data_IF_761380457324
#
_entry.id   IF_761380457324
#
_cell.length_a   1.000
_cell.length_b   1.000
_cell.length_c   1.000
_cell.angle_alpha   90.00
_cell.angle_beta   90.00
_cell.angle_gamma   90.00
#
_symmetry.space_group_name_H-M   'P 1'
#
loop_
_entity.id
_entity.type
_entity.pdbx_description
1 polymer ?
#
# COMPACT_ATOMS: atom_id res chain seq x y z
N UNK A 1 9.14 -5.06 12.02
CA UNK A 1 7.89 -4.64 12.65
C UNK A 1 7.73 -5.14 14.05
N UNK A 2 7.27 -4.64 14.71
CA UNK A 2 6.40 -5.25 16.00
C UNK A 2 4.86 -5.38 15.77
N UNK A 3 4.44 -6.55 16.15
CA UNK A 3 3.26 -6.73 16.67
C UNK A 3 2.36 -5.88 17.35
N UNK A 4 1.30 -5.26 17.02
CA UNK A 4 0.78 -4.19 17.41
C UNK A 4 1.14 -2.68 16.67
N UNK A 5 1.66 -2.73 16.29
CA UNK A 5 2.33 -1.55 15.91
C UNK A 5 0.88 -0.94 14.02
N UNK A 6 0.83 0.35 14.40
CA UNK A 6 0.29 1.28 13.31
C UNK A 6 1.17 2.31 12.38
N UNK A 7 1.53 1.63 11.04
CA UNK A 7 2.29 2.42 10.12
C UNK A 7 1.82 3.14 8.99
N UNK A 8 1.94 4.11 8.41
CA UNK A 8 1.52 5.12 7.44
C UNK A 8 2.84 4.65 6.44
N UNK A 9 2.61 4.07 5.50
CA UNK A 9 3.20 3.83 4.49
C UNK A 9 2.54 4.47 2.96
N UNK A 10 3.56 5.22 2.41
CA UNK A 10 3.78 5.81 0.80
C UNK A 10 4.50 4.96 0.11
N UNK A 11 3.79 4.11 -0.66
CA UNK A 11 4.50 3.60 -1.77
C UNK A 11 4.21 4.51 -3.27
N UNK A 12 5.40 4.56 -3.74
CA UNK A 12 5.32 4.97 -4.75
C UNK A 12 4.72 4.35 -6.05
N UNK A 13 4.49 4.42 -7.39
CA UNK A 13 3.22 3.86 -8.22
C UNK A 13 3.84 2.53 -8.68
N UNK A 14 5.58 3.02 -9.08
CA UNK A 14 6.29 1.82 -9.60
C UNK A 14 6.27 0.63 -8.18
N UNK A 15 6.03 0.65 -7.13
CA UNK A 15 6.04 -0.40 -6.33
C UNK A 15 4.91 -1.13 -5.73
N UNK A 16 3.75 -0.63 -6.58
CA UNK A 16 2.15 -0.71 -6.24
C UNK A 16 2.25 -0.97 -7.89
N UNK A 17 0.61 -0.02 -8.26
CA UNK A 17 0.04 -0.90 -9.58
C UNK A 17 0.57 -0.47 -10.86
N UNK A 18 1.87 0.57 -11.05
CA UNK A 18 2.13 1.13 -11.79
C UNK A 18 1.74 2.14 -13.16
N UNK A 19 2.27 1.91 -14.58
CA UNK A 19 1.23 2.56 -14.89
C UNK A 19 -0.28 1.32 -15.96
N UNK A 20 0.07 0.47 -15.15
CA UNK A 20 -1.33 -0.23 -15.42
C UNK A 20 -2.65 0.00 -14.25
N UNK A 21 -2.23 0.49 -13.56
CA UNK A 21 -3.42 0.61 -12.53
C UNK A 21 -4.25 -0.58 -11.50
N UNK A 22 -5.21 -0.54 -11.47
CA UNK A 22 -6.48 -1.34 -11.01
C UNK A 22 -7.69 -1.39 -11.31
N UNK A 23 -7.51 -2.03 -12.68
CA UNK A 23 -9.53 -2.19 -12.88
C UNK A 23 -10.43 -0.72 -12.83
N UNK A 24 -9.48 0.38 -13.06
CA UNK A 24 -10.90 1.48 -12.80
C UNK A 24 -10.70 1.85 -11.67
N UNK A 25 -10.27 1.10 -10.67
CA UNK A 25 -10.41 1.85 -9.52
C UNK A 25 -9.01 2.46 -9.05
N UNK A 26 -8.11 1.88 -9.48
CA UNK A 26 -6.71 2.66 -9.76
C UNK A 26 -6.58 3.08 -10.60
N UNK A 27 -6.09 4.48 -10.68
CA UNK A 27 -5.52 5.01 -11.90
C UNK A 27 -4.33 4.66 -12.67
N UNK A 28 -3.43 4.59 -13.58
CA UNK A 28 -2.24 4.38 -14.20
C UNK A 28 -1.25 5.64 -13.31
N UNK A 29 0.05 4.87 -12.45
CA UNK A 29 1.22 5.68 -11.72
C UNK A 29 0.55 6.42 -10.87
N UNK A 30 -0.74 6.17 -10.27
CA UNK A 30 -0.98 6.54 -8.61
C UNK A 30 -0.18 5.88 -7.58
N UNK A 31 0.60 7.22 -6.87
CA UNK A 31 1.08 6.63 -5.40
C UNK A 31 0.35 6.47 -4.34
N UNK A 32 0.40 5.29 -3.32
CA UNK A 32 -0.84 4.83 -2.23
C UNK A 32 0.14 5.21 -1.31
N UNK A 33 -1.60 5.40 -0.06
CA UNK A 33 -1.24 5.69 0.73
C UNK A 33 -1.76 4.42 1.78
N UNK A 34 -1.33 3.79 3.12
CA UNK A 34 -1.82 3.14 3.70
C UNK A 34 -1.62 3.35 4.82
N UNK A 35 -2.93 3.01 5.39
CA UNK A 35 -2.66 2.81 7.03
C UNK A 35 -2.25 1.13 7.92
N UNK A 36 -1.27 0.32 8.41
CA UNK A 36 -1.47 -1.19 8.20
C UNK A 36 -1.26 -0.87 9.76
N UNK A 37 -2.00 -1.86 10.40
CA UNK A 37 -1.82 -2.31 11.97
C UNK A 37 -1.20 -3.51 11.86
N UNK A 38 -0.11 -4.09 12.09
CA UNK A 38 0.22 -5.99 12.23
C UNK A 38 -0.29 -6.36 13.66
N UNK A 39 -1.54 -6.71 13.09
CA UNK A 39 -2.23 -7.71 14.38
C UNK A 39 -1.35 -8.78 15.14
N UNK A 40 -0.97 -9.69 14.47
CA UNK A 40 -0.14 -10.80 14.39
C UNK A 40 0.83 -11.69 13.70
N UNK A 41 1.38 -12.25 14.06
CA UNK A 41 2.53 -13.28 13.13
C UNK A 41 2.36 -14.58 13.30
N UNK A 42 1.83 -15.34 12.33
CA UNK A 42 1.29 -16.63 12.65
C UNK A 42 2.93 -17.54 11.97
#
# INVERSE_FOLDING_TARGET
MQVGSKWELTIPSKLGYGARGSGGKIPPNSTLLFEVELLGIE
#
